data_IF_678718498120
#
_entry.id   IF_678718498120
#
_cell.length_a   1.000
_cell.length_b   1.000
_cell.length_c   1.000
_cell.angle_alpha   90.00
_cell.angle_beta   90.00
_cell.angle_gamma   90.00
#
_symmetry.space_group_name_H-M   'P 1'
#
loop_
_entity.id
_entity.type
_entity.pdbx_description
1 polymer ?
#
# COMPACT_ATOMS: atom_id res chain seq x y z
N UNK A 1 9.55 -17.74 4.00
CA UNK A 1 7.84 -17.61 3.37
C UNK A 1 7.13 -16.33 3.28
N UNK A 2 7.09 -15.87 1.85
CA UNK A 2 6.14 -14.52 1.66
C UNK A 2 4.96 -14.69 2.44
N UNK A 3 4.50 -14.54 3.54
CA UNK A 3 3.25 -14.20 4.35
C UNK A 3 2.15 -13.31 3.40
N UNK A 4 1.50 -13.95 2.56
CA UNK A 4 -0.09 -13.24 1.83
C UNK A 4 -0.60 -13.12 2.54
N UNK A 5 -1.25 -11.64 2.92
CA UNK A 5 -2.00 -11.12 3.68
C UNK A 5 -3.04 -11.30 2.99
N UNK A 6 -4.67 -11.96 3.14
CA UNK A 6 -5.76 -12.52 2.81
C UNK A 6 -6.06 -11.66 1.61
N UNK A 7 -6.71 -12.48 0.51
CA UNK A 7 -7.51 -12.33 -0.62
C UNK A 7 -8.84 -11.64 -0.95
N UNK A 8 -9.16 -11.43 0.42
CA UNK A 8 -10.90 -10.89 0.46
C UNK A 8 -11.14 -9.58 0.23
N UNK A 9 -11.34 -9.62 -0.97
CA UNK A 9 -12.08 -8.64 -1.61
C UNK A 9 -13.32 -8.04 -0.98
N UNK A 10 -13.80 -7.54 0.04
CA UNK A 10 -14.98 -7.23 0.82
C UNK A 10 -15.11 -5.56 -0.18
N UNK A 11 -16.25 -6.10 -1.11
CA UNK A 11 -16.92 -5.23 -1.94
C UNK A 11 -17.05 -3.70 -0.93
N UNK A 12 -16.01 -2.70 -0.74
CA UNK A 12 -16.61 -1.40 -1.00
C UNK A 12 -17.58 -0.94 -1.46
N UNK A 13 -18.80 0.06 -0.82
CA UNK A 13 -19.88 0.45 -1.59
C UNK A 13 -19.58 1.85 -1.56
N UNK A 14 -18.38 2.38 -1.65
CA UNK A 14 -17.86 3.95 -1.65
C UNK A 14 -17.31 3.48 -3.36
N UNK A 15 -17.21 3.90 -4.07
CA UNK A 15 -16.90 4.08 -5.29
C UNK A 15 -15.07 4.29 -5.23
N UNK A 16 -14.54 4.64 -4.37
CA UNK A 16 -13.08 4.86 -3.93
C UNK A 16 -12.73 4.40 -2.76
N UNK A 17 -12.66 2.88 -2.17
CA UNK A 17 -12.30 2.63 -1.02
C UNK A 17 -11.26 1.63 -0.61
N UNK A 18 -11.49 0.68 -1.78
CA UNK A 18 -10.27 -0.37 -1.19
C UNK A 18 -8.86 0.06 -1.93
N UNK A 19 -7.94 -0.04 -0.47
CA UNK A 19 -6.75 0.04 -0.80
C UNK A 19 -6.34 -0.88 0.01
N UNK A 20 -5.64 -2.05 -0.71
CA UNK A 20 -4.91 -2.73 0.53
C UNK A 20 -3.44 -2.37 0.54
N UNK A 21 -2.73 -2.52 1.50
CA UNK A 21 -3.07 -3.37 2.44
C UNK A 21 -3.90 -1.70 3.24
N UNK A 22 -4.84 -2.94 4.07
CA UNK A 22 -5.74 -1.89 5.32
C UNK A 22 -4.84 -1.18 6.22
N UNK A 23 -5.35 -0.15 7.07
CA UNK A 23 -4.50 0.24 8.05
C UNK A 23 -4.15 -0.31 8.97
N UNK A 24 -3.07 -0.48 9.55
CA UNK A 24 -2.53 -0.96 11.10
C UNK A 24 -2.08 -2.57 9.86
N UNK A 25 -2.13 -2.76 9.11
CA UNK A 25 -0.91 -3.78 8.64
C UNK A 25 0.12 -4.21 8.63
N UNK A 26 0.82 -5.24 9.61
CA UNK A 26 1.99 -5.31 9.09
C UNK A 26 2.96 -6.05 8.80
N UNK A 27 3.86 -5.76 7.74
CA UNK A 27 4.79 -6.59 6.99
C UNK A 27 5.81 -7.08 7.70
N UNK A 28 6.22 -8.24 7.26
CA UNK A 28 7.89 -8.96 7.91
C UNK A 28 8.43 -9.28 6.48
N UNK A 29 9.82 -8.64 6.05
CA UNK A 29 10.47 -8.85 5.25
C UNK A 29 10.93 -10.36 5.68
N UNK A 30 11.48 -11.36 4.67
CA UNK A 30 12.25 -12.98 5.11
C UNK A 30 13.53 -12.62 4.99
N UNK A 31 14.28 -11.61 4.39
CA UNK A 31 15.42 -10.97 4.48
C UNK A 31 16.01 -10.09 5.00
N UNK A 32 17.28 -9.57 5.01
CA UNK A 32 17.79 -7.96 5.18
C UNK A 32 17.40 -6.75 4.77
N UNK A 33 16.47 -6.97 3.65
CA UNK A 33 16.25 -6.09 2.86
C UNK A 33 15.04 -5.81 2.87
N UNK A 34 14.54 -4.91 2.17
CA UNK A 34 13.34 -4.04 1.73
C UNK A 34 11.66 -5.47 1.00
N UNK A 35 10.93 -4.51 1.89
CA UNK A 35 9.82 -5.80 1.57
C UNK A 35 8.62 -5.00 0.43
N UNK A 36 8.35 -5.97 -0.58
CA UNK A 36 7.69 -5.65 -1.74
C UNK A 36 6.36 -5.42 -1.54
N UNK A 37 5.65 -4.62 -1.26
CA UNK A 37 4.30 -4.61 -0.80
C UNK A 37 3.68 -4.07 -2.09
N UNK A 38 2.28 -5.12 -2.47
CA UNK A 38 1.57 -4.48 -3.31
C UNK A 38 0.37 -4.24 -2.89
N UNK A 39 0.31 -2.81 -3.88
CA UNK A 39 -1.08 -2.12 -3.65
C UNK A 39 -1.94 -2.39 -4.07
N UNK A 40 -3.38 -2.58 -3.86
CA UNK A 40 -4.38 -2.35 -4.68
C UNK A 40 -5.55 -1.71 -4.29
N UNK A 41 -5.97 -0.51 -5.58
CA UNK A 41 -6.78 0.52 -5.63
C UNK A 41 -8.13 0.37 -6.56
N UNK A 42 -9.18 0.31 -6.05
CA UNK A 42 -10.28 0.09 -6.65
C UNK A 42 -11.32 1.49 -6.53
N UNK A 43 -11.81 1.42 -7.87
CA UNK A 43 -12.30 2.34 -8.20
C UNK A 43 -12.09 3.95 -8.53
N UNK A 44 -12.73 5.02 -8.19
CA UNK A 44 -12.19 6.10 -8.67
C UNK A 44 -12.50 6.85 -10.30
N UNK A 45 -11.87 8.11 -10.51
CA UNK A 45 -11.40 8.65 -11.71
C UNK A 45 -10.43 8.04 -12.34
N UNK A 46 -9.78 7.93 -12.76
CA UNK A 46 -8.51 8.01 -13.89
C UNK A 46 -8.18 9.51 -13.80
N UNK A 47 -6.86 9.27 -13.87
CA UNK A 47 -5.67 9.39 -13.50
C UNK A 47 -5.54 9.01 -12.00
N UNK A 48 -5.00 8.44 -11.09
CA UNK A 48 -4.33 8.81 -9.69
C UNK A 48 -3.17 9.27 -9.75
N UNK A 49 -3.04 9.91 -8.43
CA UNK A 49 -1.81 10.54 -8.14
C UNK A 49 -1.76 9.76 -6.49
N UNK A 50 0.09 8.97 -6.70
CA UNK A 50 0.19 8.65 -5.29
C UNK A 50 1.06 8.85 -4.53
N UNK A 51 0.94 8.99 -2.94
CA UNK A 51 1.83 9.34 -2.07
C UNK A 51 2.68 8.32 -1.29
N UNK A 52 3.83 8.56 -1.37
CA UNK A 52 4.45 7.50 -0.67
C UNK A 52 5.16 8.29 0.83
N UNK A 53 5.09 8.10 2.16
CA UNK A 53 5.29 9.23 3.01
C UNK A 53 5.33 10.40 2.52
N UNK A 54 4.38 10.94 2.10
CA UNK A 54 3.72 12.87 1.16
C UNK A 54 4.92 12.63 0.11
N UNK A 55 5.15 12.05 0.05
CA UNK A 55 6.04 12.21 -1.14
C UNK A 55 5.02 11.45 -2.49
N UNK A 56 5.13 12.98 -3.76
CA UNK A 56 3.88 12.44 -4.99
C UNK A 56 5.11 11.59 -5.63
N UNK A 57 4.60 10.02 -6.10
CA UNK A 57 4.79 9.21 -6.87
C UNK A 57 3.99 9.25 -8.21
N UNK A 58 4.37 9.47 -9.41
CA UNK A 58 4.28 8.92 -10.66
C UNK A 58 3.58 7.87 -11.18
N UNK A 59 2.35 6.82 -11.10
CA UNK A 59 2.55 5.68 -10.62
C UNK A 59 1.04 5.68 -11.39
N UNK A 60 0.86 4.85 -12.67
CA UNK A 60 -0.35 5.18 -13.68
C UNK A 60 -1.67 3.48 -13.32
N UNK A 61 -0.94 2.82 -12.32
CA UNK A 61 -1.71 1.54 -12.46
C UNK A 61 -1.93 1.50 -11.28
N UNK A 62 -3.55 0.88 -10.89
CA UNK A 62 -4.11 0.89 -9.73
C UNK A 62 -3.60 -0.84 -8.69
N UNK A 63 -2.68 -1.36 -9.67
CA UNK A 63 -1.79 -2.44 -8.28
C UNK A 63 -0.24 -2.03 -8.33
N UNK A 64 -0.25 -0.76 -7.78
CA UNK A 64 1.95 -0.78 -7.95
C UNK A 64 2.42 -1.73 -6.51
N UNK A 65 3.49 -1.84 -7.06
CA UNK A 65 4.39 -2.48 -6.08
C UNK A 65 5.58 -1.35 -5.82
N UNK A 66 5.72 -1.05 -4.57
CA UNK A 66 6.31 -0.48 -3.69
C UNK A 66 7.26 -1.22 -2.93
N UNK A 67 8.42 -0.69 -2.99
CA UNK A 67 9.77 -1.42 -1.75
C UNK A 67 9.98 -0.22 -0.95
N UNK A 68 9.52 -0.88 0.43
CA UNK A 68 9.63 -0.09 2.08
C UNK A 68 10.60 -0.82 2.86
N UNK A 69 11.39 0.25 3.06
CA UNK A 69 12.23 -0.10 4.37
C UNK A 69 11.34 -0.76 5.49
N UNK A 70 11.63 -0.65 6.47
CA UNK A 70 11.89 -0.86 8.25
C UNK A 70 11.19 0.26 8.68
N UNK A 71 9.61 0.35 9.36
CA UNK A 71 9.24 1.76 9.79
C UNK A 71 7.67 1.94 9.34
N UNK A 72 7.22 2.55 10.18
CA UNK A 72 5.74 3.36 9.55
C UNK A 72 5.66 4.13 8.32
N UNK A 73 4.89 3.62 7.72
CA UNK A 73 4.40 4.32 6.16
C UNK A 73 3.40 4.83 6.07
N UNK A 74 3.12 5.63 5.11
CA UNK A 74 1.49 6.34 4.61
C UNK A 74 1.56 6.51 3.51
N UNK A 75 0.85 5.75 2.97
CA UNK A 75 0.44 5.73 2.07
C UNK A 75 -0.77 6.58 1.40
N UNK A 76 -1.30 7.67 0.44
CA UNK A 76 -2.02 7.82 -0.14
C UNK A 76 -2.37 7.57 -1.67
N UNK A 77 -3.80 7.99 -1.83
CA UNK A 77 -4.32 7.76 -4.03
C UNK A 77 -4.89 8.73 -3.42
N UNK A 78 -4.94 9.64 -4.56
CA UNK A 78 -5.77 11.16 -5.09
C UNK A 78 -6.53 10.83 -6.54
N UNK A 79 -7.47 10.16 -6.70
CA UNK A 79 -8.00 10.81 -7.86
C UNK A 79 -8.39 11.67 -8.88
N UNK A 80 -8.50 11.76 -10.42
CA UNK A 80 -8.59 12.78 -10.93
C UNK A 80 -9.34 13.84 -10.41
N UNK A 81 -10.88 13.21 -9.56
CA UNK A 81 -11.69 14.60 -9.21
C UNK A 81 -11.49 14.98 -7.46
N UNK A 82 -10.22 14.59 -7.25
CA UNK A 82 -9.78 15.04 -5.84
C UNK A 82 -10.33 14.22 -4.29
N UNK A 83 -10.53 13.08 -5.29
CA UNK A 83 -11.66 12.11 -3.85
C UNK A 83 -10.06 11.75 -3.23
N UNK A 84 -9.45 11.55 -1.81
CA UNK A 84 -8.60 11.09 -1.25
C UNK A 84 -8.49 9.77 -0.15
N UNK A 85 -7.88 8.41 -0.33
CA UNK A 85 -7.46 7.45 0.62
C UNK A 85 -6.40 7.81 1.04
N UNK A 86 -6.04 7.49 2.31
CA UNK A 86 -5.06 7.46 2.82
C UNK A 86 -5.05 6.18 3.76
N UNK A 87 -3.71 5.57 4.00
CA UNK A 87 -3.35 3.94 4.60
C UNK A 87 -2.26 4.37 5.50
N UNK A 88 -2.14 4.03 6.85
CA UNK A 88 -0.92 3.99 7.62
C UNK A 88 -0.57 2.22 7.65
N UNK A 89 0.60 1.80 7.31
CA UNK A 89 1.21 0.86 7.34
C UNK A 89 2.65 0.41 8.08
N UNK A 90 2.95 -0.30 8.80
CA UNK A 90 3.92 -0.96 9.53
C UNK A 90 4.83 -1.62 8.90
N UNK A 91 6.37 -1.41 8.39
CA UNK A 91 6.63 -3.09 8.22
C UNK A 91 7.85 -3.25 9.05
N UNK A 92 7.64 -4.63 9.96
CA UNK A 92 8.96 -5.16 10.83
C UNK A 92 9.91 -5.03 10.25
N UNK A 93 11.02 -4.78 10.90
CA UNK A 93 12.31 -4.97 10.41
C UNK A 93 12.73 -6.45 10.26
N UNK A 94 13.40 -6.91 9.37
CA UNK A 94 14.38 -8.34 9.27
C UNK A 94 14.22 -8.69 10.17
N UNK A 95 13.90 -9.77 10.57
CA UNK A 95 14.59 -11.23 11.49
C UNK A 95 15.80 -11.54 10.92
N UNK A 96 16.70 -10.57 10.58
CA UNK A 96 18.37 -11.25 10.38
C UNK A 96 18.98 -11.94 11.83
N UNK A 97 19.24 -13.37 11.85
CA UNK A 97 19.85 -13.85 12.72
C UNK A 97 21.44 -13.51 12.61
N UNK A 98 21.58 -13.43 13.57
CA UNK A 98 23.04 -13.10 14.40
C UNK A 98 24.13 -14.10 13.49
#
# INVERSE_FOLDING_TARGET
LLQYFDKKFKKSSRDFDILYPKEGTKFQSASCQDVNIEIALQGGVKPYTWYIDGKATQITTTTPKLKLSAGAHTIAATDSTGSQIIRNIWVNAPECGE
#
